data_IF_043399644350
#
_entry.id   IF_043399644350
#
_cell.length_a   1.000
_cell.length_b   1.000
_cell.length_c   1.000
_cell.angle_alpha   90.00
_cell.angle_beta   90.00
_cell.angle_gamma   90.00
#
_symmetry.space_group_name_H-M   'P 1'
#
loop_
_entity.id
_entity.type
_entity.pdbx_description
1 polymer ?
#
# COMPACT_ATOMS: atom_id res chain seq x y z
N UNK A 1 32.33 -7.90 -8.85
CA UNK A 1 33.02 -8.79 -9.27
C UNK A 1 34.54 -9.16 -9.64
N UNK A 2 34.55 -10.46 -8.96
CA UNK A 2 36.58 -10.69 -9.20
C UNK A 2 36.83 -10.31 -11.09
N UNK A 3 38.07 -10.06 -10.95
CA UNK A 3 38.83 -9.83 -11.82
C UNK A 3 38.44 -11.17 -13.51
N UNK A 4 38.78 -12.59 -12.34
CA UNK A 4 39.44 -13.55 -13.07
C UNK A 4 37.86 -13.65 -14.30
N UNK A 5 36.77 -13.47 -13.73
CA UNK A 5 35.32 -13.65 -14.62
C UNK A 5 35.20 -12.77 -15.30
N UNK A 6 35.80 -11.66 -15.64
CA UNK A 6 35.71 -11.00 -16.23
C UNK A 6 35.78 -11.24 -18.15
N UNK A 7 34.75 -10.74 -18.69
CA UNK A 7 35.35 -11.18 -20.19
C UNK A 7 36.22 -10.94 -21.17
N UNK A 8 36.32 -9.70 -20.66
CA UNK A 8 38.15 -9.39 -21.26
C UNK A 8 39.12 -10.17 -20.84
N UNK A 9 39.52 -11.06 -19.86
CA UNK A 9 40.60 -12.15 -19.85
C UNK A 9 40.74 -13.15 -21.16
N UNK A 10 39.45 -13.35 -21.23
CA UNK A 10 39.17 -14.20 -22.73
C UNK A 10 39.49 -13.65 -23.94
N UNK A 11 39.89 -12.54 -24.04
CA UNK A 11 40.05 -11.49 -25.03
C UNK A 11 41.15 -11.34 -25.33
N UNK A 12 41.92 -11.68 -24.38
CA UNK A 12 43.65 -11.25 -24.74
C UNK A 12 44.24 -12.24 -26.02
N UNK A 13 44.67 -11.98 -26.72
CA UNK A 13 45.40 -12.27 -27.92
C UNK A 13 44.72 -11.80 -29.44
N UNK A 14 43.58 -11.49 -29.05
CA UNK A 14 42.86 -10.98 -30.15
C UNK A 14 42.68 -9.64 -30.62
N UNK A 15 43.09 -8.96 -31.45
CA UNK A 15 43.57 -8.03 -32.06
C UNK A 15 42.73 -7.18 -31.92
N UNK A 16 41.39 -7.25 -31.69
CA UNK A 16 40.14 -6.13 -31.32
C UNK A 16 39.40 -5.77 -30.41
N UNK A 17 39.91 -6.80 -29.67
CA UNK A 17 39.59 -7.17 -28.33
C UNK A 17 37.54 -7.25 -28.70
N UNK A 18 37.25 -7.13 -29.39
CA UNK A 18 36.07 -8.18 -30.27
C UNK A 18 35.33 -6.60 -30.57
N UNK A 19 35.93 -5.33 -30.56
CA UNK A 19 34.85 -3.83 -30.99
C UNK A 19 35.00 -3.62 -32.48
N UNK A 20 35.42 -5.07 -32.99
CA UNK A 20 35.16 -5.17 -34.61
C UNK A 20 36.38 -4.66 -35.22
N UNK A 21 37.25 -4.91 -36.48
CA UNK A 21 38.14 -4.31 -37.52
C UNK A 21 37.86 -2.79 -37.63
N UNK A 22 36.68 -2.83 -38.02
CA UNK A 22 36.08 -1.68 -38.98
C UNK A 22 35.63 -0.75 -38.43
N UNK A 23 34.45 -0.92 -38.05
CA UNK A 23 33.73 0.49 -36.48
C UNK A 23 34.55 0.62 -35.54
N UNK A 24 35.49 0.25 -34.93
CA UNK A 24 36.57 0.19 -33.64
C UNK A 24 35.76 0.69 -32.66
N UNK A 25 36.59 1.20 -31.60
CA UNK A 25 36.04 1.72 -30.22
C UNK A 25 36.21 2.91 -30.15
N UNK A 26 35.01 3.55 -30.74
CA UNK A 26 35.56 5.25 -30.03
C UNK A 26 34.80 5.46 -29.53
N UNK A 27 35.13 6.84 -29.08
CA UNK A 27 34.92 7.71 -27.86
C UNK A 27 33.89 8.02 -27.47
N UNK A 28 32.86 8.76 -28.59
CA UNK A 28 31.55 8.76 -28.24
C UNK A 28 30.91 8.97 -29.82
N UNK A 29 30.66 8.29 -30.52
CA UNK A 29 29.80 7.94 -31.91
C UNK A 29 28.62 8.85 -32.04
N UNK A 30 28.08 9.14 -31.20
CA UNK A 30 26.52 9.69 -31.47
C UNK A 30 26.52 10.84 -30.34
N UNK A 31 27.71 11.07 -29.66
CA UNK A 31 27.48 12.01 -28.66
C UNK A 31 27.84 11.63 -27.10
N UNK A 32 27.52 12.78 -25.93
CA UNK A 32 27.69 12.27 -24.70
C UNK A 32 26.35 11.67 -24.13
N UNK A 33 25.75 11.43 -23.33
CA UNK A 33 24.59 11.32 -22.34
C UNK A 33 23.09 11.23 -23.45
N UNK A 34 22.33 12.16 -23.18
CA UNK A 34 20.91 12.15 -23.90
C UNK A 34 21.22 13.47 -25.11
N UNK A 35 22.70 13.77 -25.79
CA UNK A 35 22.23 14.36 -27.31
C UNK A 35 21.49 13.61 -28.01
N UNK A 36 21.29 15.13 -28.87
CA UNK A 36 20.85 14.15 -30.40
C UNK A 36 18.91 13.47 -29.76
N UNK A 37 18.96 13.72 -28.66
CA UNK A 37 17.26 13.03 -28.52
C UNK A 37 16.09 13.62 -29.06
N UNK A 38 16.24 14.88 -29.50
CA UNK A 38 15.10 15.23 -30.78
C UNK A 38 15.84 15.16 -32.54
N UNK A 39 16.81 15.07 -32.40
CA UNK A 39 17.86 14.76 -33.91
C UNK A 39 17.65 13.08 -33.92
N UNK A 40 19.15 12.58 -34.40
CA UNK A 40 19.50 11.55 -34.34
C UNK A 40 19.05 10.32 -33.20
N UNK A 41 18.87 10.61 -32.34
CA UNK A 41 18.42 9.75 -31.29
C UNK A 41 16.70 9.67 -31.03
N UNK A 42 16.39 10.46 -32.06
CA UNK A 42 14.86 10.52 -32.16
C UNK A 42 13.91 9.50 -32.09
N UNK A 43 14.10 8.96 -33.03
CA UNK A 43 13.47 7.12 -32.54
C UNK A 43 13.48 6.24 -31.74
N UNK A 44 14.78 6.42 -30.92
CA UNK A 44 14.44 5.95 -29.52
C UNK A 44 13.87 6.50 -28.18
N UNK A 45 14.02 8.15 -28.39
CA UNK A 45 12.84 8.63 -27.10
C UNK A 45 12.01 8.61 -27.59
N UNK A 46 11.20 8.47 -29.02
CA UNK A 46 9.58 8.46 -29.77
C UNK A 46 9.06 7.17 -28.98
N UNK A 47 9.95 6.12 -29.34
CA UNK A 47 9.58 4.37 -29.01
C UNK A 47 9.85 4.04 -27.52
N UNK A 48 10.95 4.39 -26.99
CA UNK A 48 11.29 3.73 -25.49
C UNK A 48 10.76 4.97 -24.42
N UNK A 49 10.97 6.22 -24.62
CA UNK A 49 10.30 7.23 -23.38
C UNK A 49 9.68 8.72 -23.96
N UNK A 50 8.31 7.93 -24.41
CA UNK A 50 7.17 9.04 -24.64
C UNK A 50 6.76 9.80 -23.99
N UNK A 51 6.84 11.37 -24.58
CA UNK A 51 6.48 11.74 -23.63
C UNK A 51 7.61 12.57 -22.59
N UNK A 52 8.53 12.44 -22.87
CA UNK A 52 9.70 12.88 -22.06
C UNK A 52 10.41 14.56 -22.46
N UNK A 53 9.98 14.82 -23.79
CA UNK A 53 9.99 16.29 -23.88
C UNK A 53 8.63 16.76 -23.55
N UNK A 54 8.64 18.55 -23.15
CA UNK A 54 7.62 18.73 -23.14
C UNK A 54 7.39 18.91 -21.36
N UNK A 55 6.84 20.44 -21.40
CA UNK A 55 5.97 20.69 -20.12
C UNK A 55 4.75 20.06 -19.24
N UNK A 56 4.45 19.64 -17.97
CA UNK A 56 4.15 18.85 -18.39
C UNK A 56 3.39 19.66 -16.45
N UNK A 57 1.63 19.94 -16.10
CA UNK A 57 1.34 20.28 -15.06
C UNK A 57 2.17 21.26 -14.55
N UNK A 58 1.38 22.06 -13.04
CA UNK A 58 2.06 23.04 -12.57
C UNK A 58 3.06 22.90 -11.78
N UNK A 59 3.68 23.91 -11.31
CA UNK A 59 5.11 24.30 -10.48
C UNK A 59 4.93 24.41 -9.01
N UNK A 60 5.33 23.66 -8.05
CA UNK A 60 4.88 23.66 -6.74
C UNK A 60 6.37 24.41 -6.00
N UNK A 61 6.19 25.57 -5.71
CA UNK A 61 7.27 25.84 -5.16
C UNK A 61 7.40 25.64 -3.38
N UNK A 62 9.28 25.66 -2.66
CA UNK A 62 8.60 25.10 -1.77
C UNK A 62 7.94 23.77 -0.96
N UNK A 63 7.91 23.09 -2.11
CA UNK A 63 7.05 21.48 -1.54
C UNK A 63 7.56 20.78 -0.42
N UNK A 64 7.05 20.68 0.45
CA UNK A 64 7.54 19.99 1.95
C UNK A 64 6.92 18.49 1.57
N UNK A 65 7.64 17.77 1.02
CA UNK A 65 7.44 16.55 0.94
C UNK A 65 6.49 15.65 2.31
N UNK A 66 6.85 16.08 4.02
CA UNK A 66 5.98 15.59 4.60
C UNK A 66 4.84 15.74 5.05
N UNK A 67 4.48 17.19 4.29
CA UNK A 67 2.61 17.23 4.58
C UNK A 67 2.15 16.72 3.55
N UNK A 68 2.42 16.24 2.17
CA UNK A 68 1.63 15.44 1.46
C UNK A 68 2.21 14.15 1.60
N UNK A 69 2.85 13.76 2.81
CA UNK A 69 2.98 11.73 3.13
C UNK A 69 1.59 11.60 3.25
N UNK A 70 1.31 10.22 2.71
CA UNK A 70 0.11 9.95 2.94
C UNK A 70 0.58 8.32 2.95
N UNK A 71 0.51 6.93 4.08
CA UNK A 71 0.52 6.37 3.46
C UNK A 71 -1.00 5.54 3.66
N UNK A 72 -1.13 4.25 2.31
CA UNK A 72 -2.19 4.32 2.54
C UNK A 72 -2.23 2.16 2.87
N UNK A 73 -3.11 2.11 3.56
CA UNK A 73 -3.47 0.05 4.19
C UNK A 73 -4.62 0.11 3.19
N UNK A 74 -5.03 -1.38 2.91
CA UNK A 74 -6.05 -2.40 1.94
C UNK A 74 -6.95 -2.57 3.01
N UNK A 75 -7.89 -3.13 3.36
CA UNK A 75 -8.42 -4.14 3.88
C UNK A 75 -8.02 -5.31 4.06
N UNK A 76 -8.03 -6.42 3.48
CA UNK A 76 -7.04 -7.66 3.16
C UNK A 76 -5.74 -8.10 3.98
N UNK A 77 -4.72 -6.46 4.13
CA UNK A 77 -3.97 -6.58 4.89
C UNK A 77 -4.04 -6.68 6.72
N UNK A 78 -5.50 -5.99 6.54
CA UNK A 78 -5.90 -5.62 7.91
C UNK A 78 -5.21 -6.37 8.96
N UNK A 79 -5.86 -7.81 8.78
CA UNK A 79 -6.09 -9.20 9.34
C UNK A 79 -4.38 -9.43 9.67
N UNK A 80 -3.70 -9.11 8.60
CA UNK A 80 -2.27 -9.93 8.94
C UNK A 80 -1.48 -8.81 9.78
N UNK A 81 -2.15 -8.03 10.34
CA UNK A 81 -1.30 -6.47 11.27
C UNK A 81 -1.67 -7.10 12.36
N UNK A 82 -3.12 -8.15 12.49
CA UNK A 82 -3.10 -8.11 14.02
C UNK A 82 -2.07 -9.35 14.32
N UNK A 83 -1.20 -9.01 15.51
CA UNK A 83 -0.26 -10.22 16.06
C UNK A 83 -1.16 -11.45 16.23
N UNK A 84 -0.45 -12.33 15.79
CA UNK A 84 -0.81 -14.44 16.18
C UNK A 84 -1.40 -14.49 17.45
N UNK A 85 -0.44 -13.62 18.72
CA UNK A 85 -1.18 -13.23 20.06
C UNK A 85 -2.66 -13.71 20.10
N UNK A 86 -3.34 -13.57 19.28
CA UNK A 86 -5.27 -13.71 19.23
C UNK A 86 -4.98 -14.96 19.10
N UNK A 87 -5.53 -16.17 19.82
CA UNK A 87 -5.92 -17.03 19.55
C UNK A 87 -7.35 -17.44 18.70
N UNK A 88 -7.73 -17.29 17.39
CA UNK A 88 -8.60 -17.01 16.86
C UNK A 88 -9.50 -18.12 17.05
N UNK A 89 -9.13 -19.70 17.55
CA UNK A 89 -9.97 -20.59 17.96
C UNK A 89 -10.59 -20.66 18.91
N UNK A 90 -10.25 -19.88 19.95
CA UNK A 90 -10.78 -19.56 21.20
C UNK A 90 -11.92 -18.26 21.71
N UNK A 91 -12.37 -17.57 20.55
CA UNK A 91 -13.43 -16.52 21.12
C UNK A 91 -14.51 -17.29 20.10
N UNK A 92 -15.30 -17.52 20.66
CA UNK A 92 -16.92 -17.59 20.40
C UNK A 92 -17.32 -16.58 20.13
N UNK A 93 -17.81 -16.13 19.18
CA UNK A 93 -18.73 -15.35 19.10
C UNK A 93 -20.14 -15.29 18.52
N UNK A 94 -21.07 -15.30 19.91
CA UNK A 94 -22.27 -15.88 18.99
C UNK A 94 -22.75 -14.39 17.98
N UNK A 95 -24.07 -15.46 17.32
CA UNK A 95 -24.41 -14.45 15.86
C UNK A 95 -24.93 -13.69 16.46
N UNK A 96 -24.87 -12.43 16.37
CA UNK A 96 -26.00 -11.29 16.52
C UNK A 96 -27.19 -11.61 15.79
N UNK A 97 -28.51 -12.52 16.16
CA UNK A 97 -29.58 -12.74 15.65
C UNK A 97 -30.20 -11.03 15.63
N UNK A 98 -30.79 -11.08 14.37
CA UNK A 98 -31.60 -9.44 14.05
C UNK A 98 -32.77 -9.56 15.02
N UNK A 99 -32.77 -8.66 16.40
CA UNK A 99 -33.81 -9.03 17.05
C UNK A 99 -34.13 -7.08 16.97
N UNK A 100 -35.49 -7.50 16.39
CA UNK A 100 -36.17 -6.42 15.50
C UNK A 100 -37.24 -5.63 16.73
N UNK A 101 -37.18 -3.98 16.74
CA UNK A 101 -38.33 -3.06 16.77
C UNK A 101 -37.94 -3.00 18.48
N UNK A 102 -37.79 -1.30 18.65
CA UNK A 102 -38.16 -1.03 19.86
C UNK A 102 -39.46 -1.02 20.58
N UNK A 103 -39.75 -1.42 21.55
CA UNK A 103 -40.69 -1.31 22.81
C UNK A 103 -40.26 -1.21 24.07
N UNK A 104 -41.36 -0.51 24.93
CA UNK A 104 -40.58 -0.18 26.74
C UNK A 104 -41.05 -1.39 27.40
N UNK A 105 -41.00 -2.22 27.32
CA UNK A 105 -41.07 -3.39 28.29
C UNK A 105 -40.29 -4.46 28.79
N UNK A 106 -39.19 -3.45 28.89
CA UNK A 106 -37.96 -4.63 29.45
C UNK A 106 -37.56 -3.85 31.14
N UNK A 107 -38.39 -2.73 31.19
CA UNK A 107 -37.89 -1.97 32.31
C UNK A 107 -38.02 -2.53 33.95
N UNK A 108 -39.26 -3.65 33.98
CA UNK A 108 -38.94 -3.73 35.47
C UNK A 108 -38.91 -5.50 35.10
N UNK A 109 -38.50 -5.93 36.04
CA UNK A 109 -37.81 -7.33 36.69
C UNK A 109 -36.96 -8.07 35.53
N UNK A 110 -35.77 -7.95 35.90
CA UNK A 110 -34.86 -9.03 36.05
C UNK A 110 -33.58 -8.26 36.28
N UNK A 111 -33.27 -7.88 37.68
CA UNK A 111 -31.63 -7.72 38.13
C UNK A 111 -31.88 -8.18 39.39
N UNK A 112 -31.35 -9.30 39.50
CA UNK A 112 -30.31 -10.39 40.17
C UNK A 112 -29.24 -11.36 39.79
N UNK A 113 -29.46 -12.11 38.75
CA UNK A 113 -28.63 -13.24 38.44
C UNK A 113 -27.82 -13.05 37.44
N UNK A 114 -27.45 -12.49 36.68
CA UNK A 114 -26.35 -12.17 35.46
C UNK A 114 -25.37 -11.06 35.73
N UNK A 115 -24.15 -12.25 36.60
CA UNK A 115 -22.72 -11.78 36.73
C UNK A 115 -22.12 -10.75 35.34
N UNK A 116 -21.46 -10.17 35.66
CA UNK A 116 -20.75 -9.21 34.80
C UNK A 116 -20.06 -9.56 33.59
N UNK A 117 -21.28 -9.70 32.26
CA UNK A 117 -21.06 -10.38 31.30
C UNK A 117 -20.20 -9.49 30.48
N UNK A 118 -18.59 -8.87 30.76
CA UNK A 118 -17.93 -8.03 29.92
C UNK A 118 -18.12 -8.69 28.35
N UNK A 119 -18.90 -8.06 27.60
CA UNK A 119 -18.43 -8.70 26.14
C UNK A 119 -17.11 -7.99 25.90
N UNK A 120 -16.62 -9.43 25.85
CA UNK A 120 -15.05 -8.97 25.07
C UNK A 120 -14.80 -7.63 24.93
N UNK A 121 -14.50 -6.22 24.51
CA UNK A 121 -13.99 -5.16 23.66
C UNK A 121 -13.97 -5.74 22.96
N UNK A 122 -14.72 -5.14 21.54
CA UNK A 122 -14.17 -5.30 20.62
C UNK A 122 -13.01 -4.95 19.64
N UNK A 123 -12.13 -5.90 19.05
CA UNK A 123 -10.70 -6.01 18.31
C UNK A 123 -10.43 -4.36 17.52
N UNK A 124 -10.00 -3.24 18.40
CA UNK A 124 -9.46 -1.95 18.19
C UNK A 124 -8.06 -2.04 17.79
N UNK A 125 -8.14 -1.51 16.78
CA UNK A 125 -6.92 -1.37 15.81
C UNK A 125 -6.98 0.60 14.94
N UNK A 126 -5.74 0.72 15.93
CA UNK A 126 -5.26 2.03 15.55
C UNK A 126 -3.77 1.94 14.33
N UNK A 127 -4.23 1.97 13.25
CA UNK A 127 -3.51 1.92 12.51
C UNK A 127 -2.43 3.13 12.05
N UNK A 128 -2.17 4.57 12.79
CA UNK A 128 -1.69 5.26 13.07
C UNK A 128 -0.21 4.68 13.67
N UNK A 129 -0.98 3.96 14.72
CA UNK A 129 1.02 3.45 15.06
C UNK A 129 1.71 2.61 14.55
N UNK A 130 0.74 2.16 13.16
CA UNK A 130 1.81 0.92 12.35
C UNK A 130 2.12 2.15 10.92
N UNK A 131 2.04 3.37 11.25
CA UNK A 131 2.69 4.12 10.35
C UNK A 131 1.29 4.55 8.94
N UNK A 132 0.13 4.11 8.80
CA UNK A 132 -0.91 3.98 8.29
C UNK A 132 -2.16 5.32 8.36
N UNK A 133 -2.30 6.31 7.36
CA UNK A 133 -2.90 7.14 7.66
C UNK A 133 -4.44 7.26 6.49
N UNK A 134 -4.74 6.14 5.89
CA UNK A 134 -5.77 6.23 5.12
C UNK A 134 -5.86 4.28 4.76
N UNK A 135 -7.17 4.73 5.11
CA UNK A 135 -7.85 2.75 4.97
C UNK A 135 -8.41 3.04 3.33
N UNK A 136 -8.15 1.79 2.46
CA UNK A 136 -8.74 1.21 1.12
C UNK A 136 -9.31 0.45 0.87
N UNK A 137 -10.66 0.20 0.44
CA UNK A 137 -11.18 -0.99 0.51
C UNK A 137 -10.95 -1.76 -0.74
N UNK A 138 -9.42 -2.26 -0.82
CA UNK A 138 -9.35 -3.42 -2.03
C UNK A 138 -9.75 -5.43 -1.04
N UNK A 139 -9.77 -5.86 -1.32
CA UNK A 139 -10.22 -7.69 -1.10
C UNK A 139 -11.52 -7.54 -0.67
N UNK A 140 -12.05 -8.69 -0.19
CA UNK A 140 -13.02 -9.05 0.46
C UNK A 140 -13.13 -8.17 2.17
N UNK A 141 -14.60 -8.28 2.25
CA UNK A 141 -15.00 -7.84 3.71
C UNK A 141 -14.34 -8.33 5.09
N UNK A 142 -13.95 -7.98 5.77
CA UNK A 142 -13.35 -8.74 6.76
C UNK A 142 -14.34 -9.59 7.68
N UNK A 143 -13.84 -10.61 7.91
CA UNK A 143 -14.48 -12.32 8.25
C UNK A 143 -14.73 -11.78 9.58
N UNK A 144 -13.98 -11.05 10.31
CA UNK A 144 -14.46 -10.47 11.91
C UNK A 144 -14.98 -9.00 12.03
N UNK A 145 -15.77 -8.56 12.76
CA UNK A 145 -15.76 -7.35 13.04
C UNK A 145 -14.63 -6.41 13.72
N UNK A 146 -14.28 -5.51 12.64
CA UNK A 146 -12.95 -4.76 13.72
C UNK A 146 -13.63 -3.35 14.12
N UNK A 147 -13.12 -2.60 14.72
CA UNK A 147 -13.09 -1.15 15.25
C UNK A 147 -11.65 -0.43 14.60
N UNK A 148 -12.16 -0.06 13.51
CA UNK A 148 -10.42 0.50 12.76
C UNK A 148 -10.17 2.18 12.98
N UNK A 149 -9.55 2.59 13.21
CA UNK A 149 -8.78 4.32 13.74
C UNK A 149 -7.97 4.25 12.80
N UNK A 150 -8.42 5.24 12.15
CA UNK A 150 -7.58 5.82 10.69
C UNK A 150 -7.34 7.65 10.51
N UNK A 151 -6.96 8.04 10.08
CA UNK A 151 -7.32 9.67 9.95
C UNK A 151 -8.09 9.26 8.22
N UNK A 152 -8.11 8.88 7.27
CA UNK A 152 -9.18 8.93 6.43
C UNK A 152 -9.31 7.26 5.79
N UNK A 153 -10.67 7.19 5.13
CA UNK A 153 -11.20 5.69 4.35
C UNK A 153 -11.61 6.12 3.24
N UNK A 154 -11.35 5.38 2.56
CA UNK A 154 -12.52 5.38 1.37
C UNK A 154 -13.86 4.92 1.41
N UNK A 155 -14.46 5.66 0.50
CA UNK A 155 -16.72 4.85 1.00
C UNK A 155 -16.54 3.56 0.79
N UNK A 156 -15.63 2.71 -0.39
CA UNK A 156 -15.85 1.65 -0.01
C UNK A 156 -15.02 1.09 0.92
N UNK A 157 -13.95 1.07 1.82
CA UNK A 157 -13.83 0.46 2.90
C UNK A 157 -14.62 0.79 4.12
N UNK A 158 -15.26 2.15 4.31
CA UNK A 158 -16.06 2.09 5.02
C UNK A 158 -17.67 1.18 4.60
N UNK A 159 -18.15 1.11 3.56
CA UNK A 159 -19.05 0.17 3.50
C UNK A 159 -18.73 -1.33 3.85
N UNK A 160 -17.64 -1.91 4.06
CA UNK A 160 -17.49 -2.82 4.11
C UNK A 160 -16.99 -3.39 5.56
N UNK A 161 -16.04 -2.60 5.95
CA UNK A 161 -16.31 -2.65 7.54
C UNK A 161 -17.60 -2.69 8.30
N UNK A 162 -18.48 -1.87 7.89
CA UNK A 162 -20.26 -1.97 8.29
C UNK A 162 -20.62 -3.15 8.51
N UNK A 163 -20.70 -3.60 6.77
CA UNK A 163 -21.50 -4.60 6.48
C UNK A 163 -20.70 -5.84 7.18
N UNK A 164 -19.16 -6.05 7.54
CA UNK A 164 -18.95 -6.80 8.52
C UNK A 164 -19.16 -6.21 10.45
N UNK A 165 -20.11 -5.47 10.43
CA UNK A 165 -20.34 -5.35 12.12
C UNK A 165 -19.58 -4.96 12.77
N UNK A 166 -18.90 -3.99 12.14
CA UNK A 166 -17.22 -3.59 12.39
C UNK A 166 -17.79 -2.22 12.53
N UNK A 167 -16.50 -0.98 12.97
CA UNK A 167 -17.01 -0.23 13.18
C UNK A 167 -15.77 1.17 12.63
N UNK A 168 -16.19 2.30 12.10
CA UNK A 168 -14.98 3.61 11.63
C UNK A 168 -14.79 4.52 12.14
N UNK A 169 -13.28 4.83 12.87
CA UNK A 169 -13.45 5.82 13.65
C UNK A 169 -12.29 6.63 13.18
N UNK A 170 -12.47 7.90 12.76
CA UNK A 170 -12.03 8.86 11.98
C UNK A 170 -11.15 9.48 13.18
N UNK A 171 -9.61 9.25 13.16
CA UNK A 171 -8.68 10.35 14.06
C UNK A 171 -8.00 11.52 13.40
N UNK A 172 -7.92 12.50 14.33
CA UNK A 172 -7.37 14.11 13.75
C UNK A 172 -6.03 13.97 14.15
N UNK A 173 -5.71 13.30 14.87
CA UNK A 173 -3.91 13.17 15.29
C UNK A 173 -3.06 13.12 14.02
#
# INVERSE_FOLDING_TARGET
MPTDQKKTRKRRGHVSCGHGRIGKHRKHPGGRGNAGGQHHHKILFDKFHSGYFGKKGMRQFHKKKPQSFFSSVNLDKISSMISKKIDIKNRVYPFFNKVIIENELFKKNIISSYEKNYLPSPYQINLSHYGFSKVLGKGKKPIFPFIIKAKNFSTTAKNKVIKSGGAVVVTNN
#
